data_IF_667795049925
#
_entry.id   IF_667795049925
#
_cell.length_a   1.000
_cell.length_b   1.000
_cell.length_c   1.000
_cell.angle_alpha   90.00
_cell.angle_beta   90.00
_cell.angle_gamma   90.00
#
_symmetry.space_group_name_H-M   'P 1'
#
loop_
_entity.id
_entity.type
_entity.pdbx_description
1 polymer ?
#
# COMPACT_ATOMS: atom_id res chain seq x y z
N UNK A 1 10.75 -17.23 -19.40
CA UNK A 1 9.87 -17.80 -18.68
C UNK A 1 10.52 -18.64 -18.00
N UNK A 2 10.60 -18.77 -16.53
CA UNK A 2 11.15 -19.61 -15.65
C UNK A 2 9.80 -20.64 -15.46
N UNK A 3 10.55 -21.86 -15.39
CA UNK A 3 9.79 -22.90 -14.96
C UNK A 3 10.03 -23.34 -13.89
N UNK A 4 8.60 -22.64 -12.93
CA UNK A 4 8.82 -23.26 -11.36
C UNK A 4 8.14 -24.38 -11.22
N UNK A 5 8.99 -25.43 -10.02
CA UNK A 5 8.63 -26.73 -10.05
C UNK A 5 8.63 -26.72 -8.26
N UNK A 6 7.61 -27.15 -7.88
CA UNK A 6 7.84 -27.37 -6.54
C UNK A 6 7.36 -28.92 -6.11
N UNK A 7 8.59 -29.30 -5.26
CA UNK A 7 8.80 -30.89 -5.68
C UNK A 7 8.67 -31.06 -4.29
N UNK A 8 9.04 -30.69 -3.10
CA UNK A 8 9.12 -30.61 -1.84
C UNK A 8 7.87 -30.06 -1.25
N UNK A 9 6.36 -29.36 -1.93
CA UNK A 9 5.93 -28.81 -1.26
C UNK A 9 4.55 -28.95 -0.76
N UNK A 10 4.24 -28.94 0.63
CA UNK A 10 3.16 -29.78 1.30
C UNK A 10 2.14 -29.55 0.30
N UNK A 11 0.83 -30.88 0.13
CA UNK A 11 -0.22 -30.84 -0.31
C UNK A 11 -1.25 -29.62 0.30
N UNK A 12 -1.37 -29.08 1.40
CA UNK A 12 -2.34 -28.22 2.15
C UNK A 12 -1.77 -26.67 1.12
N UNK A 13 -0.15 -26.65 0.65
CA UNK A 13 0.36 -25.10 0.15
C UNK A 13 -0.12 -25.44 -0.74
N UNK A 14 0.00 -26.36 -1.63
CA UNK A 14 -0.67 -26.38 -2.92
C UNK A 14 -1.66 -26.79 -3.42
N UNK A 15 -3.02 -26.87 -2.55
CA UNK A 15 -4.07 -26.59 -2.27
C UNK A 15 -4.36 -25.01 -2.38
N UNK A 16 -3.98 -24.44 -1.57
CA UNK A 16 -3.92 -23.02 -1.05
C UNK A 16 -4.08 -22.42 -2.29
N UNK A 17 -2.64 -22.44 -3.07
CA UNK A 17 -1.81 -21.88 -4.36
C UNK A 17 -3.14 -22.08 -5.57
N UNK A 18 -3.75 -23.59 -5.67
CA UNK A 18 -4.65 -23.67 -6.38
C UNK A 18 -5.66 -22.97 -6.97
N UNK A 19 -6.34 -22.80 -5.14
CA UNK A 19 -7.75 -21.91 -5.06
C UNK A 19 -7.16 -20.76 -5.41
N UNK A 20 -5.88 -19.84 -4.72
CA UNK A 20 -5.55 -18.37 -5.30
C UNK A 20 -5.74 -18.38 -6.92
N UNK A 21 -5.21 -19.45 -7.68
CA UNK A 21 -5.02 -19.26 -8.86
C UNK A 21 -6.83 -19.04 -9.88
N UNK A 22 -7.53 -20.00 -9.54
CA UNK A 22 -8.50 -20.50 -8.99
C UNK A 22 -9.62 -18.93 -9.43
N UNK A 23 -9.76 -18.20 -7.90
CA UNK A 23 -10.24 -17.16 -7.75
C UNK A 23 -9.97 -16.03 -8.56
N UNK A 24 -8.74 -16.38 -9.08
CA UNK A 24 -8.53 -15.17 -9.73
C UNK A 24 -8.27 -15.48 -11.34
N UNK A 25 -8.63 -16.91 -11.91
CA UNK A 25 -8.57 -17.21 -13.42
C UNK A 25 -7.05 -17.62 -13.91
N UNK A 26 -5.99 -17.28 -12.95
CA UNK A 26 -4.71 -17.67 -13.52
C UNK A 26 -4.49 -18.72 -13.62
N UNK A 27 -3.68 -18.81 -14.40
CA UNK A 27 -2.61 -20.05 -14.45
C UNK A 27 -1.46 -20.22 -13.44
N UNK A 28 -1.59 -21.93 -13.14
CA UNK A 28 -0.87 -21.84 -11.97
C UNK A 28 0.42 -21.39 -12.25
N UNK A 29 1.60 -21.55 -13.03
CA UNK A 29 2.60 -20.84 -12.94
C UNK A 29 2.59 -19.42 -12.70
N UNK A 30 1.54 -18.99 -13.44
CA UNK A 30 1.89 -17.20 -12.99
C UNK A 30 1.26 -16.95 -11.80
N UNK A 31 0.02 -18.31 -10.86
CA UNK A 31 -0.30 -17.92 -9.40
C UNK A 31 1.01 -18.05 -8.49
N UNK A 32 1.93 -18.90 -8.82
CA UNK A 32 2.84 -19.30 -8.38
C UNK A 32 4.07 -17.85 -8.41
N UNK A 33 4.28 -17.63 -9.34
CA UNK A 33 5.31 -16.42 -9.81
C UNK A 33 4.80 -15.20 -8.81
N UNK A 34 3.59 -14.76 -9.22
CA UNK A 34 2.99 -13.91 -8.33
C UNK A 34 3.16 -13.85 -6.61
N UNK A 35 2.82 -15.05 -5.95
CA UNK A 35 2.75 -15.01 -4.72
C UNK A 35 4.53 -15.05 -4.29
N UNK A 36 5.28 -15.90 -4.96
CA UNK A 36 6.82 -15.53 -4.47
C UNK A 36 7.44 -14.25 -4.50
N UNK A 37 7.14 -13.43 -5.82
CA UNK A 37 7.15 -12.11 -6.10
C UNK A 37 6.49 -11.60 -5.08
N UNK A 38 4.94 -11.73 -4.39
CA UNK A 38 4.59 -11.13 -2.89
C UNK A 38 5.33 -11.41 -2.03
N UNK A 39 5.46 -12.36 -1.63
CA UNK A 39 6.39 -13.11 -0.73
C UNK A 39 7.96 -12.38 -0.45
N UNK A 40 8.42 -12.85 -1.45
CA UNK A 40 9.86 -11.65 -1.66
C UNK A 40 9.28 -10.15 -1.42
N UNK A 41 8.75 -9.65 -1.21
CA UNK A 41 8.42 -8.03 -1.23
C UNK A 41 7.89 -7.97 0.37
N UNK A 42 7.61 -8.71 0.52
CA UNK A 42 7.03 -8.83 2.42
C UNK A 42 8.08 -9.28 3.47
N UNK A 43 9.03 -9.95 2.59
CA UNK A 43 10.32 -10.54 3.46
C UNK A 43 11.60 -9.42 3.56
N UNK A 44 12.27 -8.27 2.18
CA UNK A 44 12.66 -7.58 1.51
C UNK A 44 12.03 -6.00 2.38
N UNK A 45 11.18 -6.07 3.35
CA UNK A 45 10.25 -4.93 3.50
C UNK A 45 9.88 -3.70 2.79
N UNK A 46 10.09 -3.57 1.57
CA UNK A 46 10.03 -2.61 0.47
C UNK A 46 8.15 -2.42 0.45
N UNK A 47 7.68 -3.58 1.33
CA UNK A 47 6.15 -3.05 0.98
C UNK A 47 5.18 -2.43 2.20
N UNK A 48 5.93 -2.35 3.51
CA UNK A 48 5.33 -1.80 4.40
C UNK A 48 6.12 -0.32 4.48
N UNK A 49 5.41 0.78 4.43
CA UNK A 49 6.06 1.97 4.97
C UNK A 49 5.92 2.17 6.66
N UNK A 50 7.19 0.90 7.17
CA UNK A 50 7.33 0.87 8.62
C UNK A 50 8.60 2.50 8.44
N UNK A 51 7.73 3.02 8.89
CA UNK A 51 8.76 4.35 9.37
C UNK A 51 9.46 4.06 10.61
N UNK A 52 10.52 4.03 10.67
CA UNK A 52 11.90 4.00 11.91
C UNK A 52 11.20 4.47 12.78
N UNK A 53 11.66 4.39 13.83
CA UNK A 53 11.14 5.31 15.17
C UNK A 53 11.04 6.73 14.89
N UNK A 54 11.89 6.60 14.21
CA UNK A 54 12.69 8.30 14.49
C UNK A 54 11.51 9.33 13.19
N UNK A 55 11.74 8.45 12.45
CA UNK A 55 10.98 8.61 10.91
C UNK A 55 8.63 8.65 11.51
N UNK A 56 8.54 7.98 12.14
CA UNK A 56 7.24 8.17 12.89
C UNK A 56 7.34 9.11 14.29
N UNK A 57 8.20 9.48 14.31
CA UNK A 57 8.36 10.55 15.95
C UNK A 57 7.98 12.12 15.06
N UNK A 58 8.96 12.13 13.78
CA UNK A 58 8.73 13.56 12.76
C UNK A 58 7.12 13.82 12.71
N UNK A 59 6.91 12.70 11.75
CA UNK A 59 5.14 12.57 11.17
C UNK A 59 4.20 12.22 12.24
N UNK A 60 4.69 12.18 13.54
CA UNK A 60 3.65 12.53 14.45
C UNK A 60 3.45 13.87 15.06
N UNK A 61 4.87 14.17 14.83
CA UNK A 61 4.98 15.69 15.60
C UNK A 61 4.09 16.65 14.47
N UNK A 62 4.64 16.63 13.07
CA UNK A 62 4.20 17.00 11.94
C UNK A 62 2.66 17.58 12.19
N UNK A 63 1.85 16.12 12.21
CA UNK A 63 0.56 15.79 12.20
C UNK A 63 -0.03 16.33 13.85
N UNK A 64 0.44 16.67 14.53
CA UNK A 64 0.02 17.58 15.72
C UNK A 64 0.23 18.84 15.29
N UNK A 65 1.12 19.58 14.90
CA UNK A 65 1.21 20.78 14.48
C UNK A 65 -0.05 20.96 13.31
N UNK A 66 -0.37 20.19 12.69
CA UNK A 66 -1.37 20.56 11.96
C UNK A 66 -2.70 20.71 12.18
N UNK A 67 -2.86 19.83 13.23
CA UNK A 67 -4.03 19.76 13.82
C UNK A 67 -4.51 20.96 15.04
N UNK A 68 -2.64 21.41 15.19
CA UNK A 68 -3.73 22.65 15.85
C UNK A 68 -3.75 24.47 15.24
N UNK A 69 -3.94 24.19 13.84
CA UNK A 69 -3.88 24.76 13.00
C UNK A 69 -5.64 25.66 12.80
N UNK A 70 -5.72 26.62 13.66
CA UNK A 70 -7.11 27.14 13.94
C UNK A 70 -7.95 26.81 12.01
N UNK A 71 -9.13 26.58 12.71
CA UNK A 71 -10.05 26.85 11.22
C UNK A 71 -10.44 28.52 11.16
N UNK A 72 -9.57 29.10 10.86
CA UNK A 72 -9.95 30.50 10.11
C UNK A 72 -10.61 30.64 8.62
N UNK A 73 -11.33 31.15 8.96
CA UNK A 73 -12.01 31.19 7.38
C UNK A 73 -11.06 31.95 6.33
N UNK A 74 -10.31 32.91 7.08
CA UNK A 74 -9.18 33.54 6.02
C UNK A 74 -8.63 32.46 5.81
N UNK A 75 -7.93 31.35 5.78
CA UNK A 75 -6.87 30.95 5.26
C UNK A 75 -7.65 30.29 3.69
N UNK A 76 -9.04 29.64 3.92
CA UNK A 76 -9.81 29.07 2.88
C UNK A 76 -9.93 30.41 1.24
N UNK A 77 -9.64 31.50 2.04
CA UNK A 77 -10.27 32.85 1.06
C UNK A 77 -8.73 32.95 0.40
N UNK A 78 -7.86 32.45 0.93
CA UNK A 78 -6.39 33.43 0.30
C UNK A 78 -6.59 32.56 -1.74
N UNK A 79 -6.44 33.23 -2.12
CA UNK A 79 -6.49 33.27 -3.86
C UNK A 79 -7.94 32.91 -4.34
N UNK A 80 -9.37 33.53 -3.76
CA UNK A 80 -10.39 33.17 -3.99
C UNK A 80 -10.76 34.69 -5.01
N UNK A 81 -10.95 34.66 -5.68
CA UNK A 81 -11.52 35.88 -6.67
C UNK A 81 -13.02 35.92 -6.41
N UNK A 82 -12.99 37.69 -5.76
CA UNK A 82 -14.65 37.85 -5.67
C UNK A 82 -15.47 37.27 -6.76
N UNK A 83 -16.88 36.68 -6.51
CA UNK A 83 -17.65 36.13 -7.50
C UNK A 83 -18.09 37.51 -8.22
N UNK A 84 -18.08 37.18 -9.95
CA UNK A 84 -18.62 38.70 -10.92
C UNK A 84 -19.47 38.48 -10.25
N UNK A 85 -19.91 40.24 -10.09
CA UNK A 85 -20.91 40.62 -9.60
C UNK A 85 -21.51 41.19 -7.79
N UNK A 86 -20.40 41.37 -7.00
CA UNK A 86 -20.77 41.72 -5.77
C UNK A 86 -20.06 43.13 -5.60
N UNK A 87 -20.65 44.18 -6.17
CA UNK A 87 -20.43 45.62 -6.25
C UNK A 87 -21.23 46.16 -5.04
#
# INVERSE_FOLDING_TARGET
>A
MTDIMLKDADPVLVDRIKRVADARGWPLPRALLYLLEQGLHVYEGDGSVRFDTKEADVLAAAIAALEGVPDDEGFALIGRAPPPGAD
#
